data_IF_887229453607
#
_entry.id   IF_887229453607
#
_cell.length_a   1.000
_cell.length_b   1.000
_cell.length_c   1.000
_cell.angle_alpha   90.00
_cell.angle_beta   90.00
_cell.angle_gamma   90.00
#
_symmetry.space_group_name_H-M   'P 1'
#
loop_
_entity.id
_entity.type
_entity.pdbx_description
1 polymer ?
#
# COMPACT_ATOMS: atom_id res chain seq x y z
N UNK A 1 2.47 27.88 -11.29
CA UNK A 1 1.34 27.47 -10.34
C UNK A 1 1.24 26.06 -9.90
N UNK A 2 1.79 25.06 -11.13
CA UNK A 2 1.42 23.46 -10.41
C UNK A 2 2.66 23.33 -9.72
N UNK A 3 3.64 23.10 -9.69
CA UNK A 3 4.99 23.30 -9.25
C UNK A 3 4.32 23.21 -7.72
N UNK A 4 3.62 24.58 -6.58
CA UNK A 4 3.52 24.61 -5.70
C UNK A 4 2.32 24.07 -5.37
N UNK A 5 1.06 23.37 -5.97
CA UNK A 5 0.64 22.57 -5.77
C UNK A 5 0.91 20.83 -5.69
N UNK A 6 2.14 20.77 -6.21
CA UNK A 6 2.48 18.89 -6.07
C UNK A 6 3.28 19.64 -4.89
N UNK A 7 4.25 20.56 -4.32
CA UNK A 7 4.86 20.30 -3.21
C UNK A 7 3.73 20.63 -1.80
N UNK A 8 2.86 21.12 -2.09
CA UNK A 8 1.72 21.28 -1.17
C UNK A 8 1.29 19.61 -1.04
N UNK A 9 1.12 18.64 -1.87
CA UNK A 9 0.18 17.46 -1.93
C UNK A 9 1.47 16.79 -1.42
N UNK A 10 2.96 16.46 -2.08
CA UNK A 10 3.63 15.96 -0.78
C UNK A 10 3.72 15.91 0.44
N UNK A 11 3.71 17.30 0.84
CA UNK A 11 3.65 17.68 2.39
C UNK A 11 2.29 16.89 2.85
N UNK A 12 1.60 17.11 2.70
CA UNK A 12 0.15 16.88 3.22
C UNK A 12 0.40 14.53 3.51
N UNK A 13 0.87 14.36 2.09
CA UNK A 13 0.60 12.63 1.83
C UNK A 13 1.56 12.39 2.74
N UNK A 14 2.64 13.50 3.26
CA UNK A 14 3.69 13.04 4.42
C UNK A 14 3.44 12.89 6.05
N UNK A 15 2.61 13.88 5.68
CA UNK A 15 2.07 14.24 7.12
C UNK A 15 0.83 13.31 7.45
N UNK A 16 0.48 12.69 6.54
CA UNK A 16 -1.18 12.05 6.87
C UNK A 16 -0.84 10.46 6.47
N UNK A 17 -0.20 9.90 5.90
CA UNK A 17 0.16 8.55 5.60
C UNK A 17 1.80 8.21 5.59
N UNK A 18 2.11 7.04 5.91
CA UNK A 18 3.19 6.58 5.88
C UNK A 18 3.46 5.89 4.55
N UNK A 19 4.72 5.83 4.07
CA UNK A 19 4.83 4.99 2.76
C UNK A 19 5.49 3.77 2.94
N UNK A 20 5.36 2.76 2.77
CA UNK A 20 5.93 1.25 3.19
C UNK A 20 6.57 1.31 1.73
N UNK A 21 7.72 0.89 1.70
CA UNK A 21 8.61 0.61 0.31
C UNK A 21 9.22 -0.65 0.40
N UNK A 22 8.27 -2.06 0.01
CA UNK A 22 8.80 -3.17 0.05
C UNK A 22 9.90 -4.04 -1.10
N UNK A 23 10.95 -5.17 -0.93
CA UNK A 23 11.54 -5.10 -2.09
C UNK A 23 10.66 -6.66 -2.42
N UNK A 24 9.76 -6.96 -3.41
CA UNK A 24 9.65 -8.43 -3.33
C UNK A 24 10.43 -8.53 -4.61
N UNK A 25 10.08 -9.98 -5.13
CA UNK A 25 10.56 -10.67 -6.14
C UNK A 25 9.67 -10.07 -7.43
N UNK A 26 10.30 -10.52 -8.94
CA UNK A 26 9.39 -9.71 -9.79
C UNK A 26 8.41 -10.92 -9.95
N UNK A 27 6.94 -10.61 -10.61
CA UNK A 27 5.90 -11.04 -10.63
C UNK A 27 5.34 -11.23 -9.23
N UNK A 28 5.80 -11.21 -7.99
CA UNK A 28 5.28 -10.86 -6.70
C UNK A 28 3.63 -9.73 -6.13
N UNK A 29 3.79 -8.90 -7.27
CA UNK A 29 2.82 -7.82 -7.43
C UNK A 29 1.29 -8.45 -8.19
N UNK A 30 1.79 -9.10 -9.24
CA UNK A 30 0.70 -9.73 -10.29
C UNK A 30 0.08 -10.86 -9.37
N UNK A 31 0.78 -11.56 -8.26
CA UNK A 31 0.32 -12.54 -7.15
C UNK A 31 -0.88 -11.44 -6.18
N UNK A 32 -0.57 -10.68 -5.49
CA UNK A 32 -1.08 -9.90 -4.49
C UNK A 32 -2.34 -9.43 -5.07
N UNK A 33 -2.02 -8.79 -6.61
CA UNK A 33 -3.14 -8.16 -7.02
C UNK A 33 -4.29 -9.35 -7.86
N UNK A 34 -4.12 -10.59 -7.89
CA UNK A 34 -4.96 -11.68 -8.28
C UNK A 34 -5.48 -12.05 -6.52
N UNK A 35 -4.68 -11.79 -5.73
CA UNK A 35 -5.00 -12.24 -3.94
C UNK A 35 -6.35 -11.31 -3.63
N UNK A 36 -5.81 -10.07 -3.55
CA UNK A 36 -6.51 -8.77 -3.35
C UNK A 36 -8.09 -9.15 -4.54
N UNK A 37 -7.99 -9.41 -5.58
CA UNK A 37 -9.48 -9.47 -6.75
C UNK A 37 -10.20 -10.35 -6.25
N UNK A 38 -9.50 -11.69 -5.72
CA UNK A 38 -9.97 -12.33 -5.12
C UNK A 38 -11.13 -12.48 -4.02
N UNK A 39 -10.15 -11.34 -3.20
CA UNK A 39 -10.52 -10.96 -1.63
C UNK A 39 -11.82 -10.21 -1.88
N UNK A 40 -11.90 -9.28 -2.76
CA UNK A 40 -12.59 -8.04 -2.99
C UNK A 40 -11.94 -6.85 -2.85
N UNK A 41 -10.76 -6.52 -2.90
CA UNK A 41 -10.27 -6.07 -1.92
C UNK A 41 -9.45 -5.01 -2.43
N UNK A 42 -8.98 -3.80 -2.44
CA UNK A 42 -7.52 -3.21 -3.06
C UNK A 42 -6.41 -3.96 -2.25
N UNK A 43 -5.60 -3.78 -3.40
CA UNK A 43 -4.28 -4.27 -2.79
C UNK A 43 -3.61 -4.23 -1.68
N UNK A 44 -4.19 -2.50 -1.38
CA UNK A 44 -3.36 -2.12 -0.26
C UNK A 44 -4.57 -2.65 1.27
N UNK A 45 -5.26 -2.83 0.98
CA UNK A 45 -6.43 -3.16 1.73
C UNK A 45 -5.89 -4.62 1.93
N UNK A 46 -5.85 -5.24 1.03
CA UNK A 46 -5.57 -6.93 1.47
C UNK A 46 -4.09 -6.93 2.03
N UNK A 47 -3.50 -6.32 1.73
CA UNK A 47 -1.61 -6.14 2.61
C UNK A 47 -2.06 -5.93 4.29
N UNK A 48 -2.44 -4.79 4.38
CA UNK A 48 -2.62 -4.25 6.01
C UNK A 48 -3.90 -5.53 6.53
N UNK A 49 -4.72 -5.88 5.79
CA UNK A 49 -4.98 -7.07 6.54
C UNK A 49 -4.64 -8.40 6.46
N UNK A 50 -3.94 -9.02 5.80
CA UNK A 50 -3.04 -9.66 5.56
C UNK A 50 -1.38 -10.13 7.03
N UNK A 51 -0.72 -8.71 7.09
CA UNK A 51 -0.07 -7.82 8.15
C UNK A 51 -0.56 -8.14 8.83
N UNK A 52 -1.76 -7.77 9.75
CA UNK A 52 -3.10 -7.77 10.57
C UNK A 52 -3.17 -8.93 10.71
N UNK A 53 -3.64 -10.17 10.30
CA UNK A 53 -3.72 -11.18 10.58
C UNK A 53 -2.44 -12.29 11.27
N UNK A 54 -1.35 -11.73 10.69
CA UNK A 54 0.24 -12.28 11.11
C UNK A 54 0.17 -11.68 12.20
N UNK A 55 0.42 -10.59 12.72
CA UNK A 55 0.51 -10.24 13.84
C UNK A 55 -0.67 -10.19 15.00
N UNK A 56 -1.73 -10.60 14.93
CA UNK A 56 -3.03 -11.15 15.91
C UNK A 56 -2.49 -12.63 16.47
N UNK A 57 -1.35 -13.30 15.60
CA UNK A 57 -1.17 -14.51 15.87
C UNK A 57 -0.04 -15.03 16.73
N UNK A 58 1.03 -13.42 17.39
CA UNK A 58 1.77 -13.13 18.17
C UNK A 58 1.53 -13.41 19.41
#
# INVERSE_FOLDING_TARGET
>A
MEESRKKANRKWLKANYESITIRVPKGTREQIKVWADSAGLSMASYIREACKEKAEKI
#
